data_IF_104991783618
#
_entry.id   IF_104991783618
#
_cell.length_a   1.000
_cell.length_b   1.000
_cell.length_c   1.000
_cell.angle_alpha   90.00
_cell.angle_beta   90.00
_cell.angle_gamma   90.00
#
_symmetry.space_group_name_H-M   'P 1'
#
loop_
_entity.id
_entity.type
_entity.pdbx_description
1 polymer ?
#
# COMPACT_ATOMS: atom_id res chain seq x y z
N UNK A 1 39.56 -17.44 36.96
CA UNK A 1 38.39 -16.65 36.95
C UNK A 1 37.36 -16.02 35.75
N UNK A 2 36.08 -16.84 35.98
CA UNK A 2 35.69 -16.43 34.84
C UNK A 2 34.37 -15.19 34.90
N UNK A 3 34.62 -14.14 34.63
CA UNK A 3 32.93 -12.95 34.69
C UNK A 3 31.85 -13.39 33.39
N UNK A 4 30.74 -13.29 33.79
CA UNK A 4 29.71 -13.78 33.29
C UNK A 4 29.17 -12.18 32.87
N UNK A 5 28.55 -11.97 32.34
CA UNK A 5 28.17 -10.89 32.27
C UNK A 5 26.66 -11.36 30.97
N UNK A 6 25.80 -10.96 32.62
CA UNK A 6 24.30 -11.33 32.39
C UNK A 6 23.62 -9.74 31.11
N UNK A 7 23.00 -10.07 30.56
CA UNK A 7 22.34 -9.00 29.30
C UNK A 7 21.38 -9.12 29.74
N UNK A 8 20.69 -8.09 30.28
CA UNK A 8 19.34 -7.06 30.68
C UNK A 8 18.63 -7.34 29.37
N UNK A 9 17.37 -8.14 29.43
CA UNK A 9 15.99 -7.90 28.57
C UNK A 9 15.99 -6.43 28.50
N UNK A 10 16.12 -6.02 27.91
CA UNK A 10 15.00 -4.39 27.60
C UNK A 10 14.08 -4.53 26.73
N UNK A 11 13.02 -3.93 27.88
CA UNK A 11 11.62 -4.60 27.21
C UNK A 11 11.05 -3.05 26.26
N UNK A 12 10.87 -3.64 25.25
CA UNK A 12 10.64 -2.54 24.17
C UNK A 12 9.58 -1.88 23.96
N UNK A 13 8.41 -2.34 24.67
CA UNK A 13 7.07 -1.83 24.29
C UNK A 13 6.75 -0.49 25.04
N UNK A 14 8.43 0.22 25.87
CA UNK A 14 8.05 1.06 26.27
C UNK A 14 8.46 2.09 25.62
N UNK A 15 9.59 1.67 24.82
CA UNK A 15 10.39 3.23 24.27
C UNK A 15 9.35 3.92 22.63
N UNK A 16 8.43 2.72 22.45
CA UNK A 16 7.02 3.15 20.82
C UNK A 16 6.67 4.17 21.37
N UNK A 17 5.95 4.21 22.73
CA UNK A 17 4.46 4.95 23.47
C UNK A 17 5.12 6.43 23.12
N UNK A 18 5.79 7.05 23.00
CA UNK A 18 6.44 8.37 23.75
C UNK A 18 6.49 8.91 22.05
N UNK A 19 6.96 8.95 20.96
CA UNK A 19 7.51 9.47 20.36
C UNK A 19 6.70 9.55 19.00
N UNK A 20 5.11 10.20 19.60
CA UNK A 20 4.08 9.96 18.55
C UNK A 20 3.63 11.39 17.96
N UNK A 21 4.38 12.32 18.18
CA UNK A 21 4.75 13.78 17.30
C UNK A 21 6.00 14.33 16.53
N UNK A 22 5.45 14.12 15.63
CA UNK A 22 6.40 14.91 13.95
C UNK A 22 7.65 14.63 14.01
N UNK A 23 8.11 13.53 13.94
CA UNK A 23 9.80 13.32 13.18
C UNK A 23 9.45 13.63 11.48
N UNK A 24 10.53 14.17 11.38
CA UNK A 24 11.32 14.47 9.71
C UNK A 24 11.63 13.19 9.33
N UNK A 25 11.10 13.09 8.16
CA UNK A 25 10.80 11.61 7.36
C UNK A 25 12.29 11.49 6.62
N UNK A 26 13.25 12.57 6.50
CA UNK A 26 14.55 12.81 6.75
C UNK A 26 15.54 11.80 7.57
N UNK A 27 14.90 12.02 8.87
CA UNK A 27 15.92 11.54 9.57
C UNK A 27 15.50 10.04 9.61
N UNK A 28 14.16 9.36 9.69
CA UNK A 28 13.63 7.72 10.14
C UNK A 28 14.37 6.98 8.98
N UNK A 29 15.02 7.36 8.36
CA UNK A 29 15.72 6.37 6.96
C UNK A 29 16.63 6.33 7.26
N UNK A 30 17.26 7.58 7.77
CA UNK A 30 18.85 7.64 8.13
C UNK A 30 19.17 7.22 9.72
N UNK A 31 17.88 6.80 10.20
CA UNK A 31 18.21 6.71 11.93
C UNK A 31 18.65 5.06 12.09
N UNK A 32 19.85 5.19 12.79
CA UNK A 32 21.14 4.54 13.48
C UNK A 32 19.84 3.20 13.83
N UNK A 33 19.05 3.61 14.33
CA UNK A 33 17.90 2.50 15.05
C UNK A 33 17.26 1.68 14.49
N UNK A 34 17.20 2.12 12.99
CA UNK A 34 16.46 1.23 11.67
C UNK A 34 17.63 0.39 10.99
N UNK A 35 18.48 1.06 10.89
CA UNK A 35 19.35 -0.36 10.68
C UNK A 35 19.84 -1.04 11.41
N UNK A 36 20.08 -1.00 12.59
CA UNK A 36 20.23 -1.49 13.94
C UNK A 36 19.16 -2.86 14.19
N UNK A 37 17.98 -2.22 13.81
CA UNK A 37 17.08 -3.40 14.10
C UNK A 37 16.67 -3.80 12.94
N UNK A 38 17.04 -3.81 11.27
CA UNK A 38 16.96 -4.78 10.36
C UNK A 38 18.33 -5.44 10.52
N UNK A 39 19.18 -5.15 11.10
CA UNK A 39 20.59 -6.02 11.09
C UNK A 39 20.61 -7.06 12.15
N UNK A 40 19.51 -6.93 12.93
CA UNK A 40 19.79 -7.57 14.39
C UNK A 40 18.99 -8.54 13.97
N UNK A 41 17.38 -8.52 13.20
CA UNK A 41 16.57 -9.57 12.89
C UNK A 41 18.06 -10.52 11.14
N UNK A 42 18.29 -10.17 10.77
CA UNK A 42 19.10 -10.42 9.26
C UNK A 42 20.24 -11.60 9.10
N UNK A 43 20.56 -12.08 11.03
CA UNK A 43 21.00 -13.00 11.13
C UNK A 43 20.47 -14.23 11.07
N UNK A 44 19.26 -14.22 10.19
CA UNK A 44 18.59 -15.22 9.00
C UNK A 44 18.41 -15.06 7.83
N UNK A 45 18.51 -15.86 6.98
CA UNK A 45 18.53 -15.16 5.56
C UNK A 45 17.25 -15.11 4.99
N UNK A 46 16.27 -14.31 5.27
CA UNK A 46 14.91 -14.09 4.88
C UNK A 46 14.45 -12.66 3.81
N UNK A 47 14.69 -12.86 2.37
CA UNK A 47 13.70 -11.34 2.07
C UNK A 47 12.21 -11.44 2.21
N UNK A 48 12.34 -9.98 2.37
CA UNK A 48 10.69 -9.35 2.62
C UNK A 48 10.28 -9.19 1.62
N UNK A 49 9.03 -9.09 1.67
CA UNK A 49 8.38 -9.41 0.36
C UNK A 49 6.44 -8.69 0.85
N UNK A 50 6.86 -7.40 -0.12
CA UNK A 50 5.60 -6.88 -0.04
C UNK A 50 4.72 -7.13 -1.05
N UNK A 51 3.26 -7.71 -0.94
CA UNK A 51 2.66 -7.54 -2.42
C UNK A 51 1.68 -6.83 -2.50
N UNK A 52 1.45 -5.60 -3.58
CA UNK A 52 0.67 -4.85 -4.11
C UNK A 52 -0.82 -5.76 -4.81
N UNK A 53 -1.94 -5.60 -4.06
CA UNK A 53 -3.39 -6.65 -4.89
C UNK A 53 -4.14 -5.03 -5.16
N UNK A 54 -4.69 -5.54 -6.24
CA UNK A 54 -6.00 -4.67 -6.25
C UNK A 54 -6.63 -4.95 -6.10
N UNK A 55 -7.98 -4.65 -5.51
CA UNK A 55 -9.15 -5.46 -5.04
C UNK A 55 -10.27 -5.77 -6.33
N UNK A 56 -11.10 -6.60 -5.79
CA UNK A 56 -11.94 -7.56 -6.73
C UNK A 56 -12.99 -6.15 -7.49
N UNK A 57 -13.72 -6.67 -8.45
CA UNK A 57 -14.62 -5.89 -9.37
C UNK A 57 -15.62 -5.18 -8.12
N UNK A 58 -15.91 -3.43 -8.37
CA UNK A 58 -17.11 -3.36 -7.36
C UNK A 58 -18.44 -3.33 -8.33
N UNK A 59 -19.34 -3.60 -6.70
CA UNK A 59 -20.77 -4.11 -7.69
C UNK A 59 -21.16 -2.60 -7.58
N UNK A 60 -20.65 -1.42 -7.91
CA UNK A 60 -21.26 -0.21 -8.46
C UNK A 60 -20.78 -0.18 -9.82
N UNK A 61 -21.12 -0.41 -11.11
CA UNK A 61 -21.00 -0.36 -12.10
C UNK A 61 -20.97 1.28 -13.21
N UNK A 62 -20.82 1.53 -14.20
CA UNK A 62 -21.27 2.55 -14.97
C UNK A 62 -22.32 1.68 -15.58
N UNK A 63 -24.16 1.66 -15.11
CA UNK A 63 -25.43 1.27 -16.10
C UNK A 63 -25.48 2.05 -16.53
N UNK A 64 -25.66 3.90 -16.46
CA UNK A 64 -26.21 4.77 -17.08
C UNK A 64 -25.53 5.98 -17.26
N UNK A 65 -25.52 6.36 -18.13
CA UNK A 65 -24.69 7.94 -18.26
C UNK A 65 -25.17 9.23 -17.30
N UNK A 66 -24.39 9.60 -16.90
CA UNK A 66 -24.47 10.68 -15.81
C UNK A 66 -24.26 11.75 -15.89
N UNK A 67 -25.04 13.13 -15.55
CA UNK A 67 -24.40 14.27 -15.68
C UNK A 67 -22.81 14.79 -14.85
N UNK A 68 -22.20 15.96 -15.46
CA UNK A 68 -20.94 16.12 -14.50
C UNK A 68 -21.47 16.66 -12.90
N UNK A 69 -22.55 17.04 -12.84
CA UNK A 69 -23.10 17.30 -11.64
C UNK A 69 -23.53 16.19 -10.48
N UNK A 70 -23.78 14.82 -11.18
CA UNK A 70 -24.14 13.88 -10.06
C UNK A 70 -23.08 12.64 -10.41
N UNK A 71 -22.07 13.26 -11.17
CA UNK A 71 -20.73 12.72 -10.61
C UNK A 71 -19.99 12.35 -9.56
N UNK A 72 -20.02 13.79 -8.61
CA UNK A 72 -19.70 13.33 -7.10
C UNK A 72 -20.48 12.67 -6.03
N UNK A 73 -22.17 12.59 -6.37
CA UNK A 73 -22.93 11.41 -5.66
C UNK A 73 -22.24 10.04 -5.69
N UNK A 74 -22.33 10.13 -7.79
CA UNK A 74 -21.96 8.72 -8.39
C UNK A 74 -19.92 8.26 -7.52
N UNK A 75 -19.10 9.01 -7.40
CA UNK A 75 -17.84 9.01 -6.78
C UNK A 75 -18.67 8.50 -4.98
N UNK A 76 -19.37 9.26 -4.70
CA UNK A 76 -19.15 8.83 -3.10
C UNK A 76 -19.84 7.38 -3.03
N UNK A 77 -21.07 7.19 -3.85
CA UNK A 77 -21.99 5.95 -3.95
C UNK A 77 -20.62 4.93 -4.10
N UNK A 78 -19.79 4.99 -5.46
CA UNK A 78 -19.26 4.29 -5.33
C UNK A 78 -17.82 3.80 -3.69
N UNK A 79 -17.78 4.56 -3.63
CA UNK A 79 -16.87 4.69 -2.11
C UNK A 79 -17.10 3.83 -0.72
N UNK A 80 -18.85 3.96 -1.06
CA UNK A 80 -19.30 2.59 0.09
C UNK A 80 -19.97 1.35 -0.56
N UNK A 81 -19.71 1.49 -1.82
CA UNK A 81 -20.03 -0.31 -2.59
C UNK A 81 -18.58 -1.20 -2.33
N UNK A 82 -19.23 -2.11 -2.37
CA UNK A 82 -18.18 -3.60 -1.88
C UNK A 82 -17.95 -4.13 -3.16
N UNK A 83 -17.83 -5.51 -3.05
CA UNK A 83 -17.09 -6.20 -4.30
C UNK A 83 -18.20 -6.89 -4.92
N UNK A 84 -18.21 -7.24 -6.56
CA UNK A 84 -19.24 -8.44 -6.96
C UNK A 84 -18.81 -9.83 -6.25
N UNK A 85 -19.98 -10.81 -5.88
CA UNK A 85 -19.07 -11.52 -4.82
C UNK A 85 -19.31 -12.68 -6.13
N UNK A 86 -19.70 -13.00 -7.04
CA UNK A 86 -19.68 -14.56 -7.64
C UNK A 86 -18.72 -14.08 -8.63
N UNK A 87 -17.77 -13.03 -8.78
CA UNK A 87 -16.73 -13.28 -9.49
C UNK A 87 -16.02 -13.72 -9.08
N UNK A 88 -15.29 -14.75 -9.69
CA UNK A 88 -14.03 -15.77 -8.83
C UNK A 88 -12.87 -15.29 -8.86
N UNK A 89 -12.28 -15.38 -7.65
CA UNK A 89 -10.95 -14.88 -7.23
C UNK A 89 -9.82 -15.86 -7.76
N UNK A 90 -8.93 -15.64 -8.73
CA UNK A 90 -7.59 -15.97 -9.34
C UNK A 90 -6.76 -17.02 -8.18
N UNK A 91 -6.82 -19.04 -8.31
CA UNK A 91 -5.92 -19.09 -7.63
C UNK A 91 -4.49 -18.50 -7.13
N UNK A 92 -4.11 -17.63 -8.51
CA UNK A 92 -2.67 -17.32 -7.85
C UNK A 92 -2.71 -16.10 -7.12
N UNK A 93 -3.65 -15.49 -6.89
CA UNK A 93 -3.67 -14.39 -5.93
C UNK A 93 -4.35 -14.53 -4.50
N UNK A 94 -4.97 -16.03 -4.33
CA UNK A 94 -5.46 -16.40 -3.13
C UNK A 94 -4.06 -17.31 -2.66
N UNK A 95 -2.92 -17.78 -3.49
CA UNK A 95 -1.81 -18.56 -2.85
C UNK A 95 -1.22 -17.43 -2.52
N UNK A 96 -0.82 -15.83 -3.14
CA UNK A 96 -0.23 -14.59 -2.51
C UNK A 96 -0.77 -14.71 -0.92
N UNK A 97 -1.99 -14.81 -1.01
CA UNK A 97 -2.82 -14.59 0.35
C UNK A 97 -2.68 -15.36 1.36
N UNK A 98 -2.45 -16.60 0.89
CA UNK A 98 -1.94 -17.64 1.86
C UNK A 98 -0.72 -17.74 2.53
N UNK A 99 0.68 -17.43 1.18
CA UNK A 99 2.25 -17.32 2.12
C UNK A 99 1.99 -16.07 2.47
N UNK A 100 1.11 -14.74 2.70
CA UNK A 100 1.50 -13.47 3.40
C UNK A 100 1.51 -14.18 4.83
N UNK A 101 1.76 -13.05 6.03
CA UNK A 101 1.80 -13.63 7.21
C UNK A 101 1.19 -12.10 7.89
N UNK A 102 1.25 -11.15 7.18
CA UNK A 102 -0.16 -10.23 7.64
C UNK A 102 -0.95 -9.77 6.00
N UNK A 103 -2.33 -9.51 6.35
CA UNK A 103 -3.41 -8.82 4.93
C UNK A 103 -3.65 -7.47 5.46
N UNK A 104 -3.25 -6.35 4.95
CA UNK A 104 -3.41 -4.94 5.12
C UNK A 104 -4.91 -4.58 3.97
N UNK A 105 -5.37 -3.78 4.49
CA UNK A 105 -5.94 -3.14 3.89
C UNK A 105 -6.57 -1.70 3.62
N UNK A 106 -7.57 -1.25 2.95
CA UNK A 106 -7.62 0.38 3.04
C UNK A 106 -9.31 0.33 3.91
N UNK A 107 -9.68 1.12 4.36
CA UNK A 107 -10.77 1.68 5.40
C UNK A 107 -12.04 1.25 3.91
N UNK A 108 -11.96 1.34 2.59
CA UNK A 108 -13.27 1.17 1.93
C UNK A 108 -13.52 -0.48 2.10
N UNK A 109 -14.60 -0.16 1.51
CA UNK A 109 -15.66 -1.63 1.74
C UNK A 109 -14.78 -2.70 0.55
N UNK A 110 -15.26 -2.25 -0.71
CA UNK A 110 -14.38 -2.87 -1.64
C UNK A 110 -12.89 -3.35 -1.43
N UNK A 111 -12.37 -3.11 -0.51
CA UNK A 111 -10.64 -3.76 -0.38
C UNK A 111 -10.80 -4.72 0.49
N UNK A 112 -12.15 -3.99 2.22
CA UNK A 112 -12.10 -5.22 3.32
C UNK A 112 -13.17 -6.10 2.30
N UNK A 113 -13.77 -6.42 1.81
CA UNK A 113 -14.33 -7.81 1.08
C UNK A 113 -13.47 -8.31 0.51
N UNK A 114 -12.70 -7.68 -1.03
CA UNK A 114 -11.46 -8.14 -1.11
C UNK A 114 -10.59 -9.20 -0.34
N UNK A 115 -10.19 -9.15 0.08
CA UNK A 115 -9.71 -9.51 1.92
C UNK A 115 -9.79 -10.45 2.56
N UNK A 116 -11.59 -10.58 2.50
CA UNK A 116 -12.16 -11.50 3.23
C UNK A 116 -12.36 -12.70 2.50
N UNK A 117 -12.51 -12.38 0.98
CA UNK A 117 -12.48 -13.13 -0.21
C UNK A 117 -11.21 -14.36 -0.39
N UNK A 118 -10.09 -13.29 -0.04
CA UNK A 118 -8.48 -14.65 -0.49
C UNK A 118 -8.70 -15.31 0.64
N UNK A 119 -9.39 -15.54 1.57
CA UNK A 119 -9.28 -16.78 2.63
C UNK A 119 -8.09 -17.05 2.96
N UNK A 120 -7.73 -16.02 3.55
CA UNK A 120 -5.86 -16.21 3.88
C UNK A 120 -6.12 -16.03 5.26
N UNK A 121 -5.24 -17.04 5.85
CA UNK A 121 -4.91 -17.56 7.67
C UNK A 121 -4.77 -15.91 8.26
N UNK A 122 -3.70 -15.08 7.83
CA UNK A 122 -3.00 -14.37 8.51
C UNK A 122 -4.11 -13.15 8.91
N UNK A 123 -3.34 -13.22 9.82
CA UNK A 123 -4.80 -11.34 10.73
C UNK A 123 -5.03 -10.14 9.82
N UNK A 124 -5.65 -9.66 9.53
CA UNK A 124 -6.20 -8.60 8.62
C UNK A 124 -6.48 -7.01 9.52
N UNK A 125 -5.35 -6.46 8.77
CA UNK A 125 -4.82 -4.97 9.44
C UNK A 125 -5.97 -4.12 8.57
N UNK A 126 -6.72 -3.15 8.69
CA UNK A 126 -7.81 -1.91 8.01
C UNK A 126 -6.71 -0.60 8.75
N UNK A 127 -6.31 0.34 7.52
CA UNK A 127 -5.89 1.36 8.22
C UNK A 127 -6.07 2.08 6.78
N UNK A 128 -6.76 3.56 7.32
CA UNK A 128 -7.38 4.90 6.60
C UNK A 128 -6.08 5.04 5.22
N UNK A 129 -4.64 5.01 5.50
CA UNK A 129 -3.75 5.21 4.92
C UNK A 129 -3.34 5.19 3.14
N UNK A 130 -3.91 3.94 3.19
CA UNK A 130 -4.20 2.83 1.89
C UNK A 130 -5.17 2.98 1.00
N UNK A 131 -6.48 3.81 1.70
CA UNK A 131 -7.71 4.25 1.08
C UNK A 131 -7.26 4.48 -0.72
N UNK A 132 -7.94 4.95 -1.78
CA UNK A 132 -7.88 4.94 -3.19
C UNK A 132 -7.32 6.48 -3.23
N UNK A 133 -6.53 7.24 -4.17
CA UNK A 133 -6.41 8.74 -4.47
C UNK A 133 -7.62 9.25 -4.70
N UNK A 134 -8.03 9.87 -4.17
CA UNK A 134 -8.84 10.61 -3.93
C UNK A 134 -9.36 11.26 -5.97
N UNK A 135 -11.11 10.71 -6.03
CA UNK A 135 -11.61 11.45 -7.14
C UNK A 135 -11.78 13.34 -7.08
N UNK A 136 -11.04 13.93 -7.75
CA UNK A 136 -11.80 15.37 -7.69
C UNK A 136 -13.03 15.10 -8.42
N UNK A 137 -13.64 16.04 -8.18
CA UNK A 137 -14.82 16.45 -8.40
C UNK A 137 -15.31 17.91 -8.52
N UNK A 138 -16.44 18.46 -9.15
CA UNK A 138 -16.08 19.31 -10.43
C UNK A 138 -17.62 19.56 -10.06
N UNK A 139 -18.77 20.88 -9.86
CA UNK A 139 -19.80 21.15 -9.45
C UNK A 139 -20.38 21.92 -11.62
N UNK A 140 -18.82 21.96 -12.37
CA UNK A 140 -19.16 22.86 -13.52
C UNK A 140 -20.76 21.95 -14.08
N UNK A 141 -21.17 22.29 -14.45
CA UNK A 141 -22.50 21.76 -15.63
C UNK A 141 -22.27 22.38 -17.28
N UNK A 142 -21.75 21.11 -17.91
CA UNK A 142 -21.55 21.03 -19.12
C UNK A 142 -23.20 20.72 -20.04
N UNK A 143 -23.97 22.06 -20.20
CA UNK A 143 -25.24 21.96 -21.12
C UNK A 143 -25.31 20.91 -21.66
N UNK A 144 -25.95 19.92 -20.64
CA UNK A 144 -27.16 18.54 -20.05
C UNK A 144 -26.36 17.61 -20.80
N UNK A 145 -25.36 17.78 -20.61
CA UNK A 145 -24.36 16.41 -21.13
C UNK A 145 -24.26 15.09 -20.48
N UNK A 146 -24.44 14.22 -21.18
CA UNK A 146 -24.68 12.54 -20.11
C UNK A 146 -23.69 12.25 -20.63
N UNK A 147 -22.93 11.38 -19.65
CA UNK A 147 -21.60 9.84 -20.58
C UNK A 147 -21.33 9.44 -19.10
N UNK A 148 -20.63 8.04 -19.69
CA UNK A 148 -20.81 7.31 -18.91
C UNK A 148 -19.66 7.22 -17.21
N UNK A 149 -19.57 6.93 -16.41
CA UNK A 149 -19.12 7.71 -14.94
C UNK A 149 -17.45 7.43 -15.48
N UNK A 150 -16.90 6.05 -16.11
CA UNK A 150 -15.85 6.34 -16.04
C UNK A 150 -15.19 7.44 -17.07
N UNK A 151 -15.87 7.54 -18.53
CA UNK A 151 -15.69 8.55 -19.02
C UNK A 151 -15.12 10.04 -18.22
N UNK A 152 -16.51 9.89 -17.04
CA UNK A 152 -15.98 11.63 -16.61
C UNK A 152 -14.68 11.17 -15.45
N UNK A 153 -14.73 9.76 -14.91
CA UNK A 153 -13.60 9.68 -13.96
C UNK A 153 -11.96 10.10 -14.60
N UNK A 154 -12.30 9.38 -16.42
CA UNK A 154 -10.78 10.11 -16.72
C UNK A 154 -11.13 11.70 -16.67
N UNK A 155 -12.07 11.79 -17.24
CA UNK A 155 -11.67 13.65 -17.73
C UNK A 155 -11.25 14.46 -16.44
N UNK A 156 -11.40 14.03 -14.88
CA UNK A 156 -11.35 14.32 -13.82
C UNK A 156 -10.00 14.24 -13.46
N UNK A 157 -9.63 12.52 -13.48
CA UNK A 157 -7.85 12.44 -13.40
C UNK A 157 -7.56 12.74 -14.20
N UNK A 158 -7.30 13.62 -15.39
CA UNK A 158 -6.58 14.07 -16.40
C UNK A 158 -6.46 15.89 -15.47
N UNK A 159 -7.56 16.10 -14.92
CA UNK A 159 -7.76 17.17 -14.33
C UNK A 159 -6.70 17.48 -13.45
N UNK A 160 -6.71 16.40 -12.27
CA UNK A 160 -5.94 16.16 -11.38
C UNK A 160 -4.32 15.87 -11.76
N UNK A 161 -4.55 15.46 -12.79
CA UNK A 161 -2.91 14.99 -12.88
C UNK A 161 -2.22 16.18 -13.25
N UNK A 162 -3.29 17.50 -14.00
CA UNK A 162 -2.87 18.67 -14.11
C UNK A 162 -2.55 19.54 -13.51
N UNK A 163 -3.02 19.30 -11.84
CA UNK A 163 -3.24 19.90 -11.14
C UNK A 163 -4.57 20.71 -9.87
N UNK A 164 -5.90 20.25 -10.78
CA UNK A 164 -7.13 20.05 -10.00
C UNK A 164 -6.99 19.33 -9.13
N UNK A 165 -7.31 20.04 -7.96
CA UNK A 165 -7.67 18.98 -6.80
C UNK A 165 -9.13 18.92 -6.44
N UNK A 166 -10.00 20.42 -6.67
CA UNK A 166 -11.57 20.46 -6.30
C UNK A 166 -11.37 21.01 -4.42
N UNK A 167 -12.31 20.28 -3.70
CA UNK A 167 -12.02 20.30 -2.80
C UNK A 167 -11.45 19.08 -1.94
N UNK A 168 -11.16 18.11 -3.22
CA UNK A 168 -10.23 16.52 -2.05
C UNK A 168 -8.95 16.60 -2.52
N UNK A 169 -8.22 15.64 -1.96
CA UNK A 169 -6.63 15.35 -2.21
C UNK A 169 -6.18 16.37 -3.14
N UNK A 170 -4.96 16.41 -3.49
CA UNK A 170 -4.30 17.16 -4.74
C UNK A 170 -3.31 15.72 -5.19
N UNK A 171 -3.05 16.30 -6.20
CA UNK A 171 -2.00 14.76 -6.64
C UNK A 171 -0.30 15.20 -5.55
N UNK A 172 -0.06 16.17 -5.05
CA UNK A 172 1.09 16.04 -3.84
C UNK A 172 0.70 15.94 -2.53
N UNK A 173 -0.74 15.94 -2.26
CA UNK A 173 -1.02 15.21 -1.15
C UNK A 173 -0.92 13.58 -1.45
N UNK A 174 -1.52 13.49 -2.36
CA UNK A 174 -1.64 12.41 -2.66
C UNK A 174 -0.19 11.11 -2.34
N UNK A 175 0.20 11.80 -3.44
CA UNK A 175 2.16 11.57 -3.30
C UNK A 175 2.92 11.14 -2.21
N UNK A 176 3.02 12.32 -1.08
CA UNK A 176 3.53 12.20 0.51
C UNK A 176 2.41 11.44 0.95
N UNK A 177 1.19 11.46 0.67
CA UNK A 177 0.55 9.41 1.37
C UNK A 177 1.37 8.55 0.91
N UNK A 178 1.42 8.51 -0.03
CA UNK A 178 2.04 7.30 -0.63
C UNK A 178 3.18 7.01 0.26
N UNK A 179 4.17 7.63 0.21
CA UNK A 179 5.32 8.13 0.85
C UNK A 179 5.61 7.29 2.38
N UNK A 180 4.30 8.13 2.79
CA UNK A 180 3.84 7.26 4.14
C UNK A 180 3.44 5.83 4.25
N UNK A 181 2.61 5.48 3.00
CA UNK A 181 1.87 4.62 2.80
C UNK A 181 3.14 3.14 3.25
N UNK A 182 3.81 3.34 1.63
CA UNK A 182 5.68 2.82 1.64
C UNK A 182 6.06 2.70 3.00
N UNK A 183 6.33 3.80 3.70
CA UNK A 183 6.83 3.63 4.60
C UNK A 183 6.36 2.57 5.77
N UNK A 184 5.00 2.43 6.11
CA UNK A 184 4.29 1.78 6.94
C UNK A 184 4.38 0.39 6.38
N UNK A 185 4.29 -0.14 4.92
CA UNK A 185 4.26 -1.05 4.33
C UNK A 185 5.98 -1.90 4.37
N UNK A 186 7.00 -1.03 5.01
CA UNK A 186 8.26 -1.26 5.11
C UNK A 186 8.43 -2.10 6.41
N UNK A 187 7.79 -1.01 7.19
CA UNK A 187 7.81 -1.20 8.69
C UNK A 187 7.09 -2.57 9.21
N UNK A 188 5.79 -2.90 8.69
CA UNK A 188 5.04 -4.29 8.24
C UNK A 188 5.41 -5.08 7.86
N UNK A 189 6.77 -5.13 7.00
CA UNK A 189 7.66 -6.21 6.64
C UNK A 189 8.71 -6.43 6.95
N UNK A 190 9.04 -5.66 7.86
CA UNK A 190 10.35 -5.80 8.77
C UNK A 190 9.65 -6.80 10.42
N UNK A 191 8.56 -6.28 10.35
CA UNK A 191 7.99 -7.60 11.15
C UNK A 191 7.59 -8.56 11.27
N UNK A 192 6.44 -8.48 9.87
CA UNK A 192 5.80 -9.91 9.34
C UNK A 192 6.41 -10.68 8.32
N UNK A 193 7.80 -10.20 7.66
CA UNK A 193 8.31 -10.56 6.19
C UNK A 193 7.40 -10.81 5.39
N UNK A 194 6.22 -11.12 5.47
CA UNK A 194 5.52 -11.16 4.13
C UNK A 194 4.08 -10.87 4.19
N UNK A 195 4.13 -9.36 3.67
CA UNK A 195 2.79 -8.21 3.85
C UNK A 195 2.05 -7.87 2.40
N UNK A 196 0.76 -8.77 2.39
CA UNK A 196 -0.28 -8.82 1.46
C UNK A 196 -1.29 -6.89 1.48
N UNK A 197 -1.37 -5.75 0.98
CA UNK A 197 -2.03 -4.72 0.52
C UNK A 197 -2.70 -5.27 -0.90
N UNK A 198 -4.43 -5.48 0.25
CA UNK A 198 -5.33 -5.52 -1.04
C UNK A 198 -6.05 -3.84 -1.13
N UNK A 199 -5.46 -3.44 -2.19
CA UNK A 199 -5.22 -2.01 -2.19
C UNK A 199 -6.05 -1.77 -3.04
N UNK A 200 -5.70 -0.18 -3.99
CA UNK A 200 -6.69 0.53 -5.01
C UNK A 200 -5.28 0.47 -6.21
N UNK A 201 -6.20 0.71 -7.22
CA UNK A 201 -5.46 1.05 -9.09
C UNK A 201 -4.60 2.26 -9.03
N UNK A 202 -4.98 3.13 -8.57
CA UNK A 202 -4.06 4.51 -8.83
C UNK A 202 -2.98 4.44 -7.54
N UNK A 203 -3.70 4.45 -6.26
CA UNK A 203 -2.91 4.78 -4.90
C UNK A 203 -1.56 3.96 -5.21
N UNK A 204 -1.91 2.34 -5.45
CA UNK A 204 -0.93 1.14 -5.50
C UNK A 204 0.43 1.65 -6.85
N UNK A 205 -0.11 2.31 -7.25
CA UNK A 205 0.86 2.64 -8.54
C UNK A 205 1.88 4.20 -7.76
N UNK A 206 1.31 4.60 -6.87
CA UNK A 206 2.41 5.94 -6.00
C UNK A 206 3.20 4.85 -4.80
N UNK A 207 2.10 3.97 -4.53
CA UNK A 207 3.44 3.07 -3.54
C UNK A 207 4.26 2.25 -4.35
N UNK A 208 3.87 1.87 -5.69
CA UNK A 208 5.09 1.04 -6.03
C UNK A 208 6.25 1.64 -6.06
N UNK A 209 5.89 3.14 -6.68
CA UNK A 209 7.52 4.21 -6.94
C UNK A 209 7.82 4.48 -5.68
N UNK A 210 7.42 4.58 -4.42
CA UNK A 210 8.05 4.94 -3.40
C UNK A 210 9.43 3.51 -2.77
N UNK A 211 8.33 2.27 -3.12
CA UNK A 211 8.97 1.13 -2.62
C UNK A 211 10.20 0.99 -3.70
N UNK A 212 9.81 0.93 -4.98
CA UNK A 212 11.49 1.02 -5.35
C UNK A 212 12.37 2.15 -5.49
N UNK A 213 11.80 3.23 -5.23
CA UNK A 213 12.74 4.65 -4.45
C UNK A 213 13.37 4.50 -3.22
N UNK A 214 12.94 3.11 -2.34
CA UNK A 214 13.49 2.95 -1.04
C UNK A 214 14.42 1.40 -1.20
N UNK A 215 14.76 1.15 -2.42
CA UNK A 215 15.35 0.11 -2.77
C UNK A 215 14.54 -1.55 -2.98
N UNK A 216 13.74 -1.20 -2.89
CA UNK A 216 12.83 -2.46 -3.33
C UNK A 216 12.88 -2.77 -4.58
N UNK A 217 12.92 -4.46 -5.00
CA UNK A 217 12.91 -4.85 -6.52
C UNK A 217 11.41 -5.36 -6.61
N UNK A 218 11.03 -4.98 -7.94
CA UNK A 218 9.61 -5.14 -8.40
C UNK A 218 9.28 -4.36 -9.44
N UNK A 219 8.26 -4.98 -10.12
CA UNK A 219 7.82 -4.43 -11.23
C UNK A 219 7.66 -2.80 -10.99
N UNK A 220 7.65 -1.85 -11.75
CA UNK A 220 6.97 -0.02 -12.02
C UNK A 220 5.68 0.35 -11.91
N UNK A 221 5.16 -0.90 -12.88
CA UNK A 221 3.87 -0.58 -13.21
C UNK A 221 3.04 -1.58 -12.68
N UNK A 222 2.19 -1.53 -11.23
CA UNK A 222 1.48 -2.49 -11.10
C UNK A 222 0.18 -2.86 -11.92
N UNK A 223 -0.44 -3.96 -11.82
CA UNK A 223 -1.46 -4.86 -12.07
C UNK A 223 -2.43 -4.04 -12.68
N UNK A 224 -3.08 -4.01 -13.66
CA UNK A 224 -4.36 -3.04 -14.24
C UNK A 224 -5.51 -4.23 -13.72
N UNK A 225 -5.72 -5.42 -13.97
CA UNK A 225 -6.82 -5.79 -13.68
C UNK A 225 -7.25 -6.25 -12.36
N UNK A 226 -8.69 -6.29 -12.22
CA UNK A 226 -8.71 -7.00 -10.51
C UNK A 226 -8.26 -8.07 -9.77
N UNK A 227 -7.79 -7.89 -8.87
CA UNK A 227 -7.38 -9.32 -7.84
C UNK A 227 -5.75 -9.49 -8.66
N UNK A 228 -5.21 -8.35 -9.47
CA UNK A 228 -4.11 -8.85 -9.64
C UNK A 228 -3.25 -8.22 -8.70
N UNK A 229 -1.74 -9.10 -8.80
CA UNK A 229 -0.74 -8.77 -7.31
C UNK A 229 0.52 -8.27 -8.53
N UNK A 230 1.24 -7.54 -7.26
CA UNK A 230 2.48 -7.22 -7.88
C UNK A 230 3.45 -7.00 -6.62
N UNK A 231 4.36 -7.76 -6.98
CA UNK A 231 5.21 -8.23 -5.79
C UNK A 231 6.85 -7.68 -5.66
N UNK A 232 6.88 -6.91 -4.60
CA UNK A 232 8.27 -6.30 -4.59
C UNK A 232 9.14 -6.89 -3.15
N UNK A 233 10.52 -7.07 -3.41
CA UNK A 233 11.34 -8.02 -2.96
C UNK A 233 12.21 -6.96 -1.71
N UNK A 234 12.90 -7.06 -0.89
CA UNK A 234 14.16 -6.37 -0.40
C UNK A 234 14.97 -7.67 -0.18
N UNK A 235 16.16 -7.69 -0.20
CA UNK A 235 17.26 -8.67 0.60
C UNK A 235 18.47 -7.58 0.64
N UNK A 236 18.50 -7.63 1.73
CA UNK A 236 20.14 -6.70 2.18
C UNK A 236 21.28 -7.19 1.91
N UNK A 237 21.90 -6.43 1.28
CA UNK A 237 23.13 -6.67 0.25
C UNK A 237 23.84 -7.30 1.21
N UNK A 238 24.61 -8.50 1.01
CA UNK A 238 25.54 -9.02 1.35
C UNK A 238 26.68 -7.98 1.79
N UNK A 239 26.86 -8.50 3.10
CA UNK A 239 27.92 -7.68 3.68
C UNK A 239 29.29 -8.03 2.86
N UNK A 240 29.95 -6.99 2.31
CA UNK A 240 31.51 -7.28 1.37
C UNK A 240 32.54 -7.49 2.62
N UNK A 241 32.44 -7.62 3.51
CA UNK A 241 33.54 -7.92 4.73
C UNK A 241 33.55 -9.12 4.65
N UNK A 242 33.44 -10.29 4.15
CA UNK A 242 33.82 -11.57 4.12
C UNK A 242 34.81 -11.79 3.19
N UNK A 243 35.06 -11.02 2.03
CA UNK A 243 35.90 -11.35 0.67
C UNK A 243 37.56 -11.02 0.88
N UNK A 244 37.72 -10.08 1.74
CA UNK A 244 39.30 -10.13 1.97
C UNK A 244 40.01 -10.78 2.63
N UNK A 245 39.32 -11.71 3.55
CA UNK A 245 39.81 -13.30 4.30
C UNK A 245 40.28 -14.21 3.26
N UNK A 246 39.73 -14.05 2.46
CA UNK A 246 39.79 -15.43 1.32
C UNK A 246 41.32 -15.48 0.63
N UNK A 247 41.90 -14.03 0.66
CA UNK A 247 43.30 -14.06 0.13
C UNK A 247 44.60 -13.78 0.85
N UNK A 248 44.13 -13.55 2.48
CA UNK A 248 45.08 -14.02 2.82
C UNK A 248 46.06 -15.36 3.30
#
# INVERSE_FOLDING_TARGET
MKKTIQYRKINTENVFAKERQSIDLKEFSNNIFWEMFIKQRAEGSEEMKIILMRHGKSEHADRFPISCTDFAKWVDDYDKAGIIQETAVPESTKLQAQEANLIVTSTLCRSIQSAKRLEGKAPILSDMLFREAEMPVTSFSFFDIKLPPSFWAICHRCGWLAGYKGKRESIQEARERAAQASNRLIQLAAEHERVLLAGHGVFNQFIARELLRAGWRGERKTGRHHWSCTSYTYKEPENRQGRLSRLS
#
